data_IF_121747438296
#
_entry.id   IF_121747438296
#
_cell.length_a   1.000
_cell.length_b   1.000
_cell.length_c   1.000
_cell.angle_alpha   90.00
_cell.angle_beta   90.00
_cell.angle_gamma   90.00
#
_symmetry.space_group_name_H-M   'P 1'
#
loop_
_entity.id
_entity.type
_entity.pdbx_description
1 polymer ?
#
# COMPACT_ATOMS: atom_id res chain seq x y z
N UNK A 1 -32.21 -6.31 16.63
CA UNK A 1 -32.53 -7.37 17.21
C UNK A 1 -30.80 -8.06 17.42
N UNK A 2 -30.48 -8.79 16.55
CA UNK A 2 -28.87 -8.85 16.58
C UNK A 2 -27.73 -8.30 17.49
N UNK A 3 -27.97 -6.84 17.28
CA UNK A 3 -26.99 -5.69 18.01
C UNK A 3 -27.43 -5.67 19.19
N UNK A 4 -28.56 -6.17 19.83
CA UNK A 4 -28.91 -5.69 21.43
C UNK A 4 -28.62 -7.38 22.09
N UNK A 5 -28.62 -8.65 21.18
CA UNK A 5 -27.77 -9.71 21.76
C UNK A 5 -26.49 -10.04 22.03
N UNK A 6 -25.65 -9.30 21.60
CA UNK A 6 -23.96 -9.37 21.52
C UNK A 6 -24.08 -8.53 22.23
N UNK A 7 -23.09 -9.42 23.30
CA UNK A 7 -22.28 -9.15 24.59
C UNK A 7 -21.55 -7.60 24.81
N UNK A 8 -21.48 -6.50 25.09
CA UNK A 8 -20.72 -5.42 25.26
C UNK A 8 -19.36 -5.74 24.74
N UNK A 9 -18.94 -6.85 25.62
CA UNK A 9 -17.79 -7.32 25.87
C UNK A 9 -17.35 -7.98 24.50
N UNK A 10 -17.62 -8.51 23.73
CA UNK A 10 -17.72 -9.55 22.29
C UNK A 10 -17.26 -7.70 21.21
N UNK A 11 -16.13 -7.12 21.39
CA UNK A 11 -16.02 -5.93 20.47
C UNK A 11 -15.74 -6.46 18.97
N UNK A 12 -15.73 -7.68 18.50
CA UNK A 12 -15.55 -7.69 17.16
C UNK A 12 -16.70 -8.33 16.47
N UNK A 13 -17.74 -9.42 17.17
CA UNK A 13 -19.06 -9.77 16.63
C UNK A 13 -19.85 -8.48 16.88
N UNK A 14 -19.98 -7.71 17.28
CA UNK A 14 -20.64 -6.45 17.14
C UNK A 14 -20.21 -5.31 16.01
N UNK A 15 -18.58 -5.22 16.00
CA UNK A 15 -17.68 -4.50 14.99
C UNK A 15 -18.40 -5.22 13.34
N UNK A 16 -18.29 -6.48 13.33
CA UNK A 16 -19.03 -7.41 11.99
C UNK A 16 -20.29 -7.18 11.79
N UNK A 17 -21.33 -7.11 13.07
CA UNK A 17 -22.56 -6.56 13.05
C UNK A 17 -22.82 -5.24 12.44
N UNK A 18 -22.10 -4.46 12.89
CA UNK A 18 -22.29 -2.97 12.44
C UNK A 18 -21.65 -2.61 11.25
N UNK A 19 -20.80 -3.36 10.70
CA UNK A 19 -20.22 -3.24 9.05
C UNK A 19 -21.25 -4.19 7.89
N UNK A 20 -21.91 -5.56 8.26
CA UNK A 20 -23.32 -5.93 7.97
C UNK A 20 -24.13 -4.84 7.91
N UNK A 21 -24.97 -4.39 8.61
CA UNK A 21 -26.19 -3.49 8.88
C UNK A 21 -25.46 -2.16 7.74
N UNK A 22 -24.03 -1.83 8.10
CA UNK A 22 -23.89 -0.42 7.14
C UNK A 22 -23.30 -0.84 5.69
N UNK A 23 -23.50 -2.06 5.55
CA UNK A 23 -23.69 -2.29 3.66
C UNK A 23 -24.99 -2.74 3.15
N UNK A 24 -25.69 -3.02 4.62
CA UNK A 24 -27.34 -2.93 4.26
C UNK A 24 -27.93 -1.77 4.14
N UNK A 25 -27.36 -0.91 4.58
CA UNK A 25 -27.90 0.71 4.49
C UNK A 25 -27.49 1.25 2.92
N UNK A 26 -26.01 0.93 2.86
CA UNK A 26 -26.06 1.38 1.63
C UNK A 26 -26.50 0.86 0.56
N UNK A 27 -27.03 -0.57 0.27
CA UNK A 27 -27.15 -0.90 -0.48
C UNK A 27 -29.06 -0.70 -0.85
N UNK A 28 -29.67 -0.48 0.58
CA UNK A 28 -31.09 -0.26 0.13
C UNK A 28 -31.74 0.76 0.94
N UNK A 29 -31.14 1.13 1.76
CA UNK A 29 -31.49 2.35 2.08
C UNK A 29 -31.47 3.61 2.01
N UNK A 30 -31.41 4.63 2.45
CA UNK A 30 -31.36 6.51 2.47
C UNK A 30 -30.13 6.91 3.24
N UNK A 31 -29.81 7.86 2.31
CA UNK A 31 -28.92 8.96 3.30
C UNK A 31 -29.06 9.11 4.90
N UNK A 32 -30.34 9.58 5.46
CA UNK A 32 -30.89 9.87 6.33
C UNK A 32 -30.38 8.30 7.50
N UNK A 33 -31.03 7.27 6.91
CA UNK A 33 -30.76 5.43 7.72
C UNK A 33 -29.19 5.85 7.75
N UNK A 34 -28.35 5.71 6.84
CA UNK A 34 -27.13 5.92 6.58
C UNK A 34 -26.24 6.38 7.11
N UNK A 35 -26.57 7.95 7.57
CA UNK A 35 -26.25 8.50 8.41
C UNK A 35 -26.19 8.04 10.23
N UNK A 36 -28.00 7.95 10.22
CA UNK A 36 -28.13 7.42 11.48
C UNK A 36 -27.31 6.20 12.26
N UNK A 37 -27.13 5.16 11.22
CA UNK A 37 -26.23 3.69 11.19
C UNK A 37 -25.13 3.86 11.64
N UNK A 38 -24.31 5.16 10.89
CA UNK A 38 -22.81 5.43 11.06
C UNK A 38 -22.35 5.59 12.25
N UNK A 39 -24.07 6.97 12.69
CA UNK A 39 -23.68 7.74 14.05
C UNK A 39 -23.52 6.42 15.31
N UNK A 40 -24.48 5.55 14.96
CA UNK A 40 -24.83 4.60 15.85
C UNK A 40 -23.83 3.95 16.16
N UNK A 41 -22.78 3.54 15.01
CA UNK A 41 -21.61 2.37 14.96
C UNK A 41 -20.47 3.14 15.86
N UNK A 42 -20.27 4.18 15.22
CA UNK A 42 -18.69 5.20 15.90
C UNK A 42 -19.38 5.50 17.44
N UNK A 43 -20.53 5.31 17.95
CA UNK A 43 -20.80 5.81 19.73
C UNK A 43 -20.58 3.95 20.26
N UNK A 44 -21.26 2.88 19.55
CA UNK A 44 -21.06 1.96 19.73
C UNK A 44 -20.02 0.76 20.07
N UNK A 45 -18.90 1.28 18.81
CA UNK A 45 -17.62 0.60 19.02
C UNK A 45 -16.77 1.19 18.66
N UNK A 46 -15.55 1.10 18.00
CA UNK A 46 -14.21 1.58 17.59
C UNK A 46 -14.84 2.65 16.49
N UNK A 47 -14.60 3.64 16.71
CA UNK A 47 -14.61 4.61 15.71
C UNK A 47 -14.31 4.88 14.57
N UNK A 48 -12.69 4.69 15.23
CA UNK A 48 -11.90 4.69 13.58
C UNK A 48 -12.10 3.17 12.95
N UNK A 49 -12.19 1.95 13.50
CA UNK A 49 -12.54 0.68 12.64
C UNK A 49 -13.61 0.86 12.21
N UNK A 50 -15.20 1.70 12.50
CA UNK A 50 -16.02 2.01 12.32
C UNK A 50 -16.05 2.89 10.92
N UNK A 51 -14.93 3.53 10.70
CA UNK A 51 -15.10 5.23 10.20
C UNK A 51 -13.93 4.37 8.53
N UNK A 52 -13.06 3.55 8.97
CA UNK A 52 -12.17 2.63 8.13
C UNK A 52 -13.24 2.01 7.47
N UNK A 53 -14.23 0.91 8.01
CA UNK A 53 -14.64 0.16 6.97
C UNK A 53 -15.78 0.69 6.37
N UNK A 54 -16.50 1.99 6.34
CA UNK A 54 -17.21 3.04 5.83
C UNK A 54 -16.88 3.16 4.56
N UNK A 55 -15.02 3.71 4.69
CA UNK A 55 -14.33 4.14 3.77
C UNK A 55 -14.52 2.97 2.67
N UNK A 56 -14.38 1.67 3.31
CA UNK A 56 -14.50 0.82 2.56
C UNK A 56 -15.69 0.19 1.67
N UNK A 57 -16.76 0.49 2.26
CA UNK A 57 -18.00 0.38 1.93
C UNK A 57 -18.16 1.23 1.06
N UNK A 58 -17.95 2.68 1.23
CA UNK A 58 -18.27 3.63 -0.24
C UNK A 58 -17.45 3.37 -1.18
N UNK A 59 -16.09 2.90 -1.28
CA UNK A 59 -14.34 2.07 -2.34
C UNK A 59 -15.18 1.25 -3.12
N UNK A 60 -16.31 0.29 -2.32
CA UNK A 60 -16.62 -1.15 -2.82
C UNK A 60 -17.61 -0.22 -3.83
N UNK A 61 -18.67 0.70 -3.74
CA UNK A 61 -19.28 1.08 -4.45
C UNK A 61 -19.04 1.90 -4.94
N UNK A 62 -18.01 2.68 -5.68
CA UNK A 62 -16.89 3.38 -6.48
C UNK A 62 -17.63 5.52 -5.93
N UNK A 63 -18.25 4.99 -4.19
CA UNK A 63 -18.83 6.46 -4.17
C UNK A 63 -17.35 7.44 -3.29
N UNK A 64 -16.97 8.08 -4.46
CA UNK A 64 -15.75 8.99 -4.44
C UNK A 64 -16.36 10.43 -3.15
N UNK A 65 -17.79 10.42 -3.39
CA UNK A 65 -17.94 11.56 -1.93
C UNK A 65 -17.89 11.10 -0.88
N UNK A 66 -18.56 9.94 -0.83
CA UNK A 66 -18.74 8.91 0.34
C UNK A 66 -17.14 8.79 1.16
N UNK A 67 -16.18 8.46 0.09
CA UNK A 67 -15.02 8.30 0.59
C UNK A 67 -14.13 9.52 1.15
N UNK A 68 -14.37 10.30 0.64
CA UNK A 68 -13.89 11.89 0.93
C UNK A 68 -14.50 12.43 1.87
N UNK A 69 -15.94 12.00 2.63
CA UNK A 69 -16.81 12.57 3.86
C UNK A 69 -16.30 11.25 4.85
N UNK A 70 -15.59 10.52 4.70
CA UNK A 70 -15.40 9.56 5.45
C UNK A 70 -13.83 9.42 6.17
N UNK A 71 -13.10 9.69 4.74
CA UNK A 71 -11.77 10.26 5.23
C UNK A 71 -11.60 11.49 6.01
N UNK A 72 -12.31 12.42 5.50
CA UNK A 72 -12.19 13.68 6.41
C UNK A 72 -12.44 13.66 7.59
N UNK A 73 -13.74 12.77 8.22
CA UNK A 73 -13.51 12.72 9.34
C UNK A 73 -12.60 11.76 9.97
N UNK A 74 -11.93 10.59 9.52
CA UNK A 74 -11.11 10.27 9.67
C UNK A 74 -9.82 11.00 10.50
N UNK A 75 -9.01 11.66 9.16
CA UNK A 75 -8.04 12.75 9.55
C UNK A 75 -8.35 13.98 10.70
N UNK A 76 -10.06 14.39 10.69
CA UNK A 76 -10.41 15.27 11.83
C UNK A 76 -10.03 14.95 13.28
N UNK A 77 -10.27 13.73 13.44
CA UNK A 77 -10.63 12.85 14.74
C UNK A 77 -8.74 12.38 14.71
N UNK A 78 -8.41 11.59 13.94
CA UNK A 78 -7.31 10.49 13.63
C UNK A 78 -6.17 10.88 13.43
N UNK A 79 -6.14 12.61 12.95
CA UNK A 79 -5.02 13.34 12.59
C UNK A 79 -3.27 12.85 12.60
N UNK A 80 -3.24 12.41 13.53
CA UNK A 80 -2.09 11.32 14.07
C UNK A 80 -1.57 10.14 13.67
N UNK A 81 -2.44 9.65 12.69
CA UNK A 81 -2.78 8.36 12.24
C UNK A 81 -2.38 8.42 10.62
N UNK A 82 -1.05 7.54 10.53
CA UNK A 82 -0.96 7.24 8.95
C UNK A 82 -1.87 6.18 8.13
N UNK A 83 -2.56 5.88 8.83
CA UNK A 83 -4.10 4.80 8.25
C UNK A 83 -5.04 6.15 7.89
N UNK A 84 -5.30 6.93 8.63
CA UNK A 84 -6.21 7.82 8.37
C UNK A 84 -5.77 8.56 6.92
N UNK A 85 -5.21 9.37 6.64
CA UNK A 85 -4.21 10.25 5.79
C UNK A 85 -4.03 9.25 4.34
N UNK A 86 -3.70 7.72 4.35
CA UNK A 86 -3.93 6.73 3.30
C UNK A 86 -4.82 6.59 2.83
N UNK A 87 -5.80 6.91 3.45
CA UNK A 87 -7.56 6.72 3.27
C UNK A 87 -7.58 8.44 2.78
N UNK A 88 -7.55 9.57 3.16
CA UNK A 88 -7.34 10.64 2.45
C UNK A 88 -6.98 10.69 0.80
N UNK A 89 -5.74 10.18 0.72
CA UNK A 89 -4.73 9.84 -0.51
C UNK A 89 -5.79 9.32 -1.43
N UNK A 90 -6.06 8.08 -1.04
CA UNK A 90 -6.92 7.34 -1.76
C UNK A 90 -8.18 8.08 -2.44
N UNK A 91 -9.11 8.44 -1.42
CA UNK A 91 -9.88 9.41 -1.95
C UNK A 91 -9.40 10.43 -3.09
N UNK A 92 -9.31 11.20 -2.95
CA UNK A 92 -8.19 12.36 -3.77
C UNK A 92 -7.84 11.69 -4.81
N UNK A 93 -7.20 10.57 -4.81
CA UNK A 93 -6.51 9.33 -6.03
C UNK A 93 -8.08 9.33 -6.95
N UNK A 94 -8.80 8.41 -6.62
CA UNK A 94 -10.05 8.28 -6.76
C UNK A 94 -11.00 9.36 -7.40
N UNK A 95 -10.89 10.80 -6.87
CA UNK A 95 -11.41 12.21 -7.55
C UNK A 95 -10.21 12.52 -8.46
N UNK A 96 -9.33 11.97 -8.85
CA UNK A 96 -8.12 12.50 -9.66
C UNK A 96 -7.49 14.37 -9.31
N UNK A 97 -7.99 14.17 -8.02
CA UNK A 97 -7.83 15.93 -7.50
C UNK A 97 -7.17 15.77 -6.35
N UNK A 98 -6.23 17.08 -5.93
CA UNK A 98 -5.52 17.57 -4.85
C UNK A 98 -4.75 16.21 -3.88
N UNK A 99 -4.34 15.47 -4.10
CA UNK A 99 -3.16 14.10 -3.67
C UNK A 99 -2.34 15.21 -3.36
N UNK A 100 -1.81 15.60 -3.91
CA UNK A 100 -0.39 17.33 -3.50
C UNK A 100 -0.59 17.74 -2.09
N UNK A 101 -1.83 18.23 -2.30
CA UNK A 101 -2.44 18.86 -0.76
C UNK A 101 -2.42 18.02 0.21
N UNK A 102 -3.27 16.93 0.04
CA UNK A 102 -3.14 15.81 0.97
C UNK A 102 -1.66 15.59 1.43
N UNK A 103 -0.85 15.28 0.76
CA UNK A 103 0.60 14.76 0.61
C UNK A 103 0.93 16.03 1.43
N UNK A 104 0.88 17.27 1.34
CA UNK A 104 1.54 18.36 2.23
C UNK A 104 1.05 18.37 3.94
N UNK A 105 0.03 18.61 3.86
CA UNK A 105 -0.95 18.39 4.89
C UNK A 105 -1.07 17.02 5.95
N UNK A 106 -0.70 16.17 5.06
CA UNK A 106 -0.31 14.47 6.26
C UNK A 106 1.21 14.90 6.92
N UNK A 107 2.23 15.74 5.89
CA UNK A 107 3.41 15.70 6.20
C UNK A 107 3.59 16.68 7.61
N UNK A 108 2.58 17.78 7.57
CA UNK A 108 2.65 18.81 8.76
C UNK A 108 1.71 18.24 10.14
N UNK A 109 1.02 17.18 10.08
CA UNK A 109 0.07 16.43 10.74
C UNK A 109 0.88 15.36 11.49
N UNK A 110 1.75 14.28 10.94
CA UNK A 110 2.08 13.24 11.05
C UNK A 110 3.10 13.31 11.70
N UNK A 111 3.60 12.51 12.55
CA UNK A 111 4.92 12.77 13.13
C UNK A 111 5.76 12.16 12.11
N UNK A 112 7.49 12.39 12.40
CA UNK A 112 8.11 12.48 11.44
C UNK A 112 8.98 10.74 10.97
N UNK A 113 8.94 10.08 12.08
CA UNK A 113 8.84 8.63 12.02
C UNK A 113 7.98 8.47 11.34
N UNK A 114 7.00 8.27 10.82
CA UNK A 114 5.89 7.55 10.37
C UNK A 114 5.42 8.15 8.57
N UNK A 115 6.67 9.74 8.50
CA UNK A 115 6.45 10.21 6.99
C UNK A 115 6.83 9.04 5.93
N UNK A 116 8.31 8.14 6.00
CA UNK A 116 8.40 7.54 4.81
C UNK A 116 7.35 6.20 4.89
N UNK A 117 6.73 6.16 5.97
CA UNK A 117 5.55 4.75 6.07
C UNK A 117 4.65 5.30 5.08
N UNK A 118 4.04 6.77 5.73
CA UNK A 118 3.39 7.00 5.25
C UNK A 118 3.03 7.69 3.30
N UNK A 119 4.57 7.80 2.81
CA UNK A 119 4.64 8.06 1.44
C UNK A 119 5.24 6.88 0.37
N UNK A 120 5.46 6.22 1.02
CA UNK A 120 5.69 4.64 0.47
C UNK A 120 3.68 3.96 0.36
N UNK A 121 3.63 4.02 1.65
CA UNK A 121 1.93 3.52 0.77
C UNK A 121 1.56 4.17 -0.14
N UNK A 122 1.29 5.63 -0.13
CA UNK A 122 0.64 7.02 -1.42
C UNK A 122 1.06 6.04 -1.80
N UNK A 123 2.39 6.07 -2.37
CA UNK A 123 3.48 5.48 -4.02
C UNK A 123 2.86 4.34 -4.14
N UNK A 124 2.44 3.24 -3.43
CA UNK A 124 2.21 1.76 -3.54
C UNK A 124 0.23 2.14 -4.23
N UNK A 125 -0.33 3.03 -3.87
CA UNK A 125 -1.31 2.97 -4.10
C UNK A 125 -2.12 3.98 -5.49
N UNK A 126 -0.97 4.93 -5.65
CA UNK A 126 -0.60 5.50 -6.87
C UNK A 126 -0.54 4.37 -8.28
N UNK A 127 0.65 3.44 -7.72
CA UNK A 127 0.59 2.31 -9.06
C UNK A 127 -0.53 1.61 -8.92
N UNK A 128 -1.55 1.49 -8.08
CA UNK A 128 -2.55 0.19 -8.43
C UNK A 128 -3.58 1.06 -9.41
N UNK A 129 -3.75 2.32 -9.31
CA UNK A 129 -4.92 3.32 -10.07
C UNK A 129 -4.75 4.20 -10.96
N UNK A 130 -4.08 3.54 -12.42
CA UNK A 130 -3.76 4.13 -13.58
C UNK A 130 -3.01 5.15 -13.17
N UNK A 131 -2.33 5.31 -12.24
CA UNK A 131 -1.19 6.98 -11.79
C UNK A 131 0.11 6.09 -11.35
N UNK A 132 0.55 5.23 -12.63
CA UNK A 132 1.85 4.66 -12.30
C UNK A 132 2.79 5.51 -12.32
N UNK A 133 3.26 6.82 -13.53
CA UNK A 133 4.43 7.13 -13.49
C UNK A 133 3.86 7.93 -12.05
N UNK A 134 2.94 8.83 -11.38
CA UNK A 134 2.88 9.36 -10.43
C UNK A 134 3.35 8.30 -9.51
N UNK A 135 3.12 7.41 -9.07
CA UNK A 135 3.60 6.50 -7.68
C UNK A 135 5.13 5.96 -8.15
N UNK A 136 5.61 5.69 -9.13
CA UNK A 136 7.19 6.05 -9.69
C UNK A 136 7.66 7.11 -9.61
N UNK A 137 7.46 8.50 -9.90
CA UNK A 137 7.92 9.47 -9.23
C UNK A 137 7.66 9.66 -7.63
N UNK A 138 6.98 9.25 -6.83
CA UNK A 138 6.81 9.59 -5.17
C UNK A 138 8.13 8.37 -4.86
N UNK A 139 8.02 7.31 -5.82
CA UNK A 139 8.91 6.29 -4.61
C UNK A 139 10.61 6.68 -5.19
N UNK A 140 10.55 6.54 -6.69
CA UNK A 140 11.97 8.05 -6.84
C UNK A 140 12.68 8.68 -5.75
N UNK A 141 11.59 9.57 -5.46
CA UNK A 141 11.63 10.92 -4.58
C UNK A 141 12.67 10.16 -3.01
N UNK A 142 11.63 8.86 -2.68
CA UNK A 142 12.12 7.93 -1.27
C UNK A 142 13.30 7.27 -1.23
N UNK A 143 13.42 6.66 -2.35
CA UNK A 143 14.70 6.13 -2.45
C UNK A 143 15.87 7.02 -2.34
N UNK A 144 15.91 8.07 -2.94
CA UNK A 144 16.94 9.45 -3.47
C UNK A 144 16.97 10.16 -2.02
N UNK A 145 16.05 10.44 -1.49
CA UNK A 145 16.15 10.75 0.37
C UNK A 145 16.43 9.46 0.91
N UNK A 146 16.14 8.75 0.84
CA UNK A 146 16.69 7.15 1.89
C UNK A 146 16.97 6.00 1.17
N UNK A 147 18.11 6.19 -0.06
CA UNK A 147 18.86 5.00 -0.19
C UNK A 147 18.94 3.67 0.66
N UNK A 148 19.33 3.79 1.75
CA UNK A 148 19.47 3.11 3.67
C UNK A 148 18.30 1.83 3.76
N UNK A 149 16.93 2.86 2.76
CA UNK A 149 15.66 1.90 3.68
C UNK A 149 15.18 0.94 2.73
N UNK A 150 16.22 -0.16 3.00
CA UNK A 150 15.80 -1.21 1.92
C UNK A 150 14.40 -2.11 1.48
N UNK A 151 13.64 -1.23 2.62
CA UNK A 151 11.76 -1.50 2.75
C UNK A 151 11.42 -0.76 1.99
N UNK A 152 11.79 -0.29 1.67
CA UNK A 152 11.02 1.13 0.31
C UNK A 152 11.44 0.47 -1.00
N UNK A 153 12.86 0.70 -1.32
CA UNK A 153 12.70 -0.27 -1.85
C UNK A 153 12.27 -1.51 -2.83
N UNK A 154 12.28 -2.49 -1.85
CA UNK A 154 11.54 -4.03 -1.35
C UNK A 154 9.77 -3.53 -2.10
N UNK A 155 9.39 -2.82 -1.73
CA UNK A 155 8.00 -2.17 -1.91
C UNK A 155 7.54 -1.19 -3.07
N UNK A 156 9.07 -0.96 -3.94
CA UNK A 156 8.75 -0.29 -4.76
C UNK A 156 8.89 -1.69 -6.04
N UNK A 157 10.33 -2.28 -5.97
CA UNK A 157 10.47 -3.31 -6.73
C UNK A 157 8.47 -4.25 -6.60
N UNK A 158 7.56 -4.70 -5.12
CA UNK A 158 6.85 -5.27 -5.54
C UNK A 158 5.98 -4.49 -6.01
N UNK A 159 5.54 -3.10 -6.10
CA UNK A 159 4.99 -2.59 -6.84
C UNK A 159 4.63 -2.60 -8.51
N UNK A 160 5.91 -2.61 -8.98
CA UNK A 160 6.63 -2.78 -10.09
C UNK A 160 6.05 -4.29 -10.40
N UNK A 161 6.49 -5.38 -10.20
CA UNK A 161 6.38 -6.56 -10.34
C UNK A 161 5.10 -7.12 -10.53
N UNK A 162 3.64 -5.92 -9.46
CA UNK A 162 2.08 -6.02 -9.88
C UNK A 162 2.05 -5.49 -11.28
N UNK A 163 2.39 -4.96 -11.59
CA UNK A 163 1.99 -4.07 -13.06
C UNK A 163 2.83 -5.01 -14.11
N UNK A 164 3.77 -6.21 -14.03
CA UNK A 164 4.17 -7.02 -15.09
C UNK A 164 3.12 -8.43 -14.94
N UNK A 165 2.16 -8.06 -13.88
CA UNK A 165 1.49 -9.47 -13.64
C UNK A 165 0.16 -8.74 -14.96
N UNK A 166 -0.31 -7.44 -15.01
CA UNK A 166 -1.47 -6.90 -15.32
C UNK A 166 -1.07 -6.42 -16.87
N UNK A 167 0.15 -6.51 -17.18
CA UNK A 167 0.98 -6.00 -18.39
C UNK A 167 2.15 -6.67 -18.57
N UNK A 168 2.32 -7.73 -18.78
CA UNK A 168 3.42 -8.54 -19.33
C UNK A 168 4.60 -7.88 -20.30
N UNK A 169 5.42 -6.81 -20.02
CA UNK A 169 6.12 -6.12 -20.95
C UNK A 169 7.68 -6.56 -20.66
N UNK A 170 8.08 -6.92 -21.72
CA UNK A 170 9.79 -7.07 -21.75
C UNK A 170 10.87 -5.67 -21.42
N UNK A 171 9.68 -4.50 -21.52
CA UNK A 171 10.05 -3.02 -19.96
C UNK A 171 10.23 -3.32 -18.83
N UNK A 172 8.96 -3.53 -18.59
CA UNK A 172 8.06 -3.84 -17.36
C UNK A 172 9.23 -5.01 -16.15
N UNK A 173 9.72 -5.70 -17.11
CA UNK A 173 10.95 -6.71 -16.39
C UNK A 173 12.13 -6.20 -16.28
N UNK A 174 12.52 -5.15 -17.40
CA UNK A 174 13.57 -4.31 -16.96
C UNK A 174 13.67 -3.60 -15.85
N UNK A 175 12.10 -3.09 -15.69
CA UNK A 175 12.36 -1.93 -14.70
C UNK A 175 12.58 -2.53 -13.30
N UNK A 176 11.91 -3.65 -13.42
CA UNK A 176 11.88 -4.51 -12.18
C UNK A 176 13.46 -4.66 -11.60
N UNK A 177 14.18 -5.50 -12.57
CA UNK A 177 15.40 -6.25 -12.60
C UNK A 177 16.82 -4.68 -12.97
N UNK A 178 16.33 -3.57 -13.08
CA UNK A 178 16.50 -2.08 -12.96
C UNK A 178 16.77 -1.76 -11.43
N UNK A 179 15.55 -2.44 -10.60
CA UNK A 179 15.56 -1.71 -9.64
C UNK A 179 16.50 -2.61 -8.41
N UNK A 180 16.32 -4.14 -8.60
CA UNK A 180 17.42 -5.04 -8.28
C UNK A 180 18.65 -4.63 -8.62
N UNK A 181 19.40 -3.87 -9.27
CA UNK A 181 20.94 -4.04 -9.68
C UNK A 181 21.27 -2.86 -8.89
N UNK A 182 20.11 -1.26 -9.08
CA UNK A 182 20.44 -0.10 -8.30
C UNK A 182 19.98 -0.77 -6.86
N UNK A 183 19.95 -1.91 -6.08
CA UNK A 183 19.85 -1.64 -4.61
C UNK A 183 21.69 -3.17 -4.80
N UNK A 184 22.18 -3.59 -5.69
CA UNK A 184 23.21 -4.46 -5.35
C UNK A 184 24.57 -3.45 -5.00
N UNK A 185 24.32 -2.03 -5.63
CA UNK A 185 25.43 -1.46 -5.60
C UNK A 185 25.50 -0.83 -4.20
N UNK A 186 24.57 -0.95 -3.38
CA UNK A 186 24.43 -0.14 -1.82
C UNK A 186 25.00 -0.93 -0.90
N UNK A 187 26.06 -0.37 0.17
CA UNK A 187 26.52 -1.18 1.18
C UNK A 187 25.76 -1.06 2.27
N UNK A 188 24.91 -2.57 1.77
CA UNK A 188 23.92 -3.32 2.43
C UNK A 188 24.33 -4.25 3.53
N UNK A 189 24.50 -4.96 4.91
CA UNK A 189 24.77 -5.78 5.32
C UNK A 189 24.52 -7.10 4.50
N UNK A 190 25.17 -7.97 4.66
CA UNK A 190 24.98 -9.05 3.76
C UNK A 190 23.48 -10.09 4.24
N UNK A 191 22.93 -9.92 5.56
CA UNK A 191 21.61 -10.54 5.76
C UNK A 191 20.49 -9.64 4.87
N UNK A 192 20.66 -8.61 4.65
CA UNK A 192 19.89 -7.67 3.94
C UNK A 192 20.20 -8.07 2.11
N UNK A 193 21.43 -8.18 1.56
CA UNK A 193 21.70 -8.09 0.39
C UNK A 193 20.81 -9.98 0.29
N UNK A 194 21.23 -10.90 1.11
CA UNK A 194 20.61 -12.43 0.76
C UNK A 194 19.25 -12.09 0.17
N UNK A 195 18.46 -11.16 0.91
CA UNK A 195 17.19 -10.76 0.92
C UNK A 195 16.49 -10.19 -0.25
N UNK A 196 17.73 -9.57 -0.91
CA UNK A 196 17.39 -8.55 -2.56
C UNK A 196 17.57 -9.76 -3.61
N UNK A 197 18.78 -10.91 -3.55
CA UNK A 197 19.01 -12.02 -4.30
C UNK A 197 17.68 -13.10 -4.61
N UNK A 198 17.34 -13.40 -3.07
CA UNK A 198 16.28 -14.20 -3.21
C UNK A 198 14.65 -13.33 -3.60
N UNK A 199 14.54 -12.04 -3.63
CA UNK A 199 13.36 -11.90 -3.57
C UNK A 199 13.58 -11.57 -5.89
N UNK A 200 14.73 -11.26 -6.53
CA UNK A 200 15.20 -11.29 -7.44
C UNK A 200 14.74 -12.98 -8.18
N UNK A 201 15.14 -14.01 -7.54
CA UNK A 201 15.08 -15.38 -7.73
C UNK A 201 13.42 -15.20 -7.78
N UNK A 202 13.35 -15.22 -6.81
CA UNK A 202 11.65 -15.05 -6.85
C UNK A 202 10.99 -14.26 -7.91
N UNK A 203 11.33 -13.14 -8.46
CA UNK A 203 10.80 -12.48 -9.68
C UNK A 203 11.12 -12.98 -10.66
N UNK A 204 12.45 -13.78 -10.90
CA UNK A 204 12.39 -14.41 -12.08
C UNK A 204 11.86 -15.84 -12.57
N UNK A 205 11.89 -16.73 -11.55
CA UNK A 205 10.59 -17.99 -11.23
C UNK A 205 9.48 -17.57 -11.57
N UNK A 206 8.77 -16.46 -10.69
CA UNK A 206 6.96 -16.11 -11.21
C UNK A 206 6.71 -16.12 -12.82
N UNK A 207 5.54 -15.70 -12.43
CA UNK A 207 4.45 -15.47 -13.54
C UNK A 207 4.68 -14.39 -14.35
N UNK A 208 5.69 -13.74 -13.50
CA UNK A 208 5.69 -12.07 -13.57
C UNK A 208 7.24 -11.90 -14.49
N UNK A 209 7.83 -12.60 -14.41
CA UNK A 209 9.52 -12.87 -15.01
C UNK A 209 9.54 -13.44 -16.30
N UNK A 210 10.40 -13.97 -16.09
CA UNK A 210 11.07 -14.49 -17.55
C UNK A 210 10.18 -16.30 -18.32
N UNK A 211 9.10 -15.86 -19.08
CA UNK A 211 8.49 -16.68 -19.68
C UNK A 211 9.13 -17.87 -20.00
N UNK A 212 10.44 -17.45 -21.20
CA UNK A 212 11.15 -18.77 -21.83
C UNK A 212 11.81 -18.65 -20.65
N UNK A 213 11.99 -20.78 -20.41
CA UNK A 213 12.73 -21.94 -19.47
C UNK A 213 14.22 -21.74 -19.82
N UNK A 214 14.33 -21.27 -21.23
CA UNK A 214 15.80 -21.33 -21.35
C UNK A 214 16.67 -20.13 -20.67
N UNK A 215 15.54 -18.97 -21.30
CA UNK A 215 16.42 -17.08 -20.84
C UNK A 215 16.02 -17.42 -19.21
N UNK A 216 14.98 -18.12 -18.42
CA UNK A 216 14.54 -17.67 -16.71
C UNK A 216 15.72 -18.61 -16.25
N UNK A 217 16.18 -20.12 -16.52
CA UNK A 217 17.46 -20.60 -16.07
C UNK A 217 18.77 -19.79 -16.34
N UNK A 218 19.31 -19.46 -17.53
CA UNK A 218 19.88 -18.46 -17.43
C UNK A 218 20.33 -17.26 -16.70
N UNK A 219 19.08 -16.52 -16.45
CA UNK A 219 18.64 -15.11 -15.57
C UNK A 219 19.23 -15.44 -14.18
N UNK A 220 18.51 -17.14 -13.31
CA UNK A 220 18.39 -17.25 -12.40
C UNK A 220 19.97 -17.69 -12.08
N UNK A 221 20.81 -18.13 -13.00
CA UNK A 221 22.22 -18.56 -12.77
C UNK A 221 23.02 -17.13 -12.63
N UNK A 222 22.97 -16.00 -13.44
CA UNK A 222 23.60 -15.04 -13.52
C UNK A 222 22.77 -14.38 -11.57
N UNK A 223 21.95 -14.40 -11.43
CA UNK A 223 21.45 -13.56 -9.81
C UNK A 223 22.13 -14.63 -9.20
N UNK A 224 22.37 -15.83 -9.14
CA UNK A 224 23.42 -16.84 -8.16
C UNK A 224 24.95 -16.58 -8.23
N UNK A 225 25.47 -16.42 -9.55
CA UNK A 225 26.84 -15.53 -9.76
C UNK A 225 26.63 -14.03 -9.40
N UNK A 226 26.17 -13.18 -9.27
CA UNK A 226 26.35 -11.80 -8.54
C UNK A 226 26.18 -12.06 -6.93
N UNK A 227 24.96 -12.79 -6.43
CA UNK A 227 25.53 -13.17 -5.10
C UNK A 227 26.55 -13.78 -4.82
N UNK A 228 26.92 -14.48 -5.50
CA UNK A 228 28.54 -15.10 -4.86
C UNK A 228 29.80 -14.04 -4.94
N UNK A 229 29.89 -13.07 -5.95
CA UNK A 229 30.87 -12.34 -6.20
C UNK A 229 30.57 -11.38 -5.18
N UNK A 230 28.92 -10.93 -5.15
CA UNK A 230 29.18 -9.89 -4.04
C UNK A 230 29.13 -10.26 -2.62
N UNK A 231 28.96 -11.47 -2.08
CA UNK A 231 29.34 -11.98 -0.83
C UNK A 231 31.14 -11.92 -0.67
N UNK A 232 31.93 -12.45 -1.68
CA UNK A 232 32.91 -12.47 -1.75
C UNK A 232 34.03 -10.88 -1.77
N UNK A 233 33.33 -10.36 -2.55
CA UNK A 233 33.75 -8.97 -2.26
C UNK A 233 33.61 -8.41 -0.79
N UNK A 234 32.61 -8.08 -0.08
CA UNK A 234 31.83 -7.69 0.93
C UNK A 234 32.32 -8.65 2.27
N UNK A 235 32.53 -9.87 2.21
CA UNK A 235 33.03 -10.71 3.20
C UNK A 235 34.86 -11.01 3.59
N UNK A 236 35.47 -10.54 2.52
CA UNK A 236 36.67 -10.36 2.53
C UNK A 236 37.26 -9.34 3.41
N UNK A 237 36.41 -8.12 3.31
CA UNK A 237 36.91 -6.66 4.28
C UNK A 237 36.41 -7.08 5.42
#
# INVERSE_FOLDING_TARGET
RALASVPLEETSERFNLFVARLNLEKQHGDAASMKAAVTEACARSDEKRILVALFAIEQKHGDVEGMSAASARLVKRFGASCKAWVKTYMAALSASKGTDDVLARAMTRLPTRKHVKFLSACAAHACGEDEMEAGRGLYEKLVATYPKRLDVWLRYADAEEKLCVHEPSDEHRRRVRALYARIETMPLPVKKMKTVFQNELKFETSKSGEKNESRRNARCEDVKKRAMAWVDENTNE
#
